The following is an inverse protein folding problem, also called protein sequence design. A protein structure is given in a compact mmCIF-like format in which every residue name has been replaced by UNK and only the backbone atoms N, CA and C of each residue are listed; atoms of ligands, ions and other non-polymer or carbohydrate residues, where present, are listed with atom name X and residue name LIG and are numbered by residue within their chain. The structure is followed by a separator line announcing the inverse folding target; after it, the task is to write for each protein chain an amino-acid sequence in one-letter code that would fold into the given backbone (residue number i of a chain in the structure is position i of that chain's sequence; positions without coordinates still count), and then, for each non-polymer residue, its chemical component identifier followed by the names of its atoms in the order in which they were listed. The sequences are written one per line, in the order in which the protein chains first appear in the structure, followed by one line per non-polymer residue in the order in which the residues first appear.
data_IF_407902268905
#
_entry.id   IF_407902268905
#
_cell.length_a   1.000
_cell.length_b   1.000
_cell.length_c   1.000
_cell.angle_alpha   90.00
_cell.angle_beta   90.00
_cell.angle_gamma   90.00
#
_symmetry.space_group_name_H-M   'P 1'
#
loop_
_entity.id
_entity.type
_entity.pdbx_description
1 polymer ?
#
# COMPACT_ATOMS: atom_id res chain seq x y z
N UNK A 1 -40.12 44.54 86.66
CA UNK A 1 -41.13 45.67 86.27
C UNK A 1 -41.42 45.76 85.24
N UNK A 2 -42.80 45.73 84.79
CA UNK A 2 -43.53 45.82 83.30
C UNK A 2 -43.12 46.54 81.72
N UNK A 3 -43.06 45.48 81.03
CA UNK A 3 -44.19 45.07 79.62
C UNK A 3 -44.03 46.32 78.70
N UNK A 4 -44.20 46.27 77.40
CA UNK A 4 -44.47 46.27 76.37
C UNK A 4 -42.78 47.08 75.64
N UNK A 5 -43.34 47.13 73.98
CA UNK A 5 -44.07 47.10 72.97
C UNK A 5 -43.63 47.20 71.33
N UNK A 6 -43.90 46.07 70.52
CA UNK A 6 -44.14 46.31 68.87
C UNK A 6 -43.15 46.53 68.40
N UNK A 7 -42.71 45.77 66.63
CA UNK A 7 -43.30 45.83 65.85
C UNK A 7 -42.69 46.80 64.85
N UNK A 8 -42.36 46.80 63.96
CA UNK A 8 -42.15 47.15 62.13
C UNK A 8 -41.00 47.01 61.26
N UNK A 9 -40.95 46.12 60.77
CA UNK A 9 -40.30 46.09 59.00
C UNK A 9 -40.65 47.48 57.99
N UNK A 10 -39.72 47.97 57.55
CA UNK A 10 -39.33 46.99 56.00
C UNK A 10 -37.95 47.49 55.17
N UNK A 11 -37.17 46.84 54.68
CA UNK A 11 -36.82 46.94 53.27
C UNK A 11 -35.59 46.13 52.40
N UNK A 12 -36.20 45.08 51.69
CA UNK A 12 -35.28 44.81 50.88
C UNK A 12 -34.07 45.76 49.95
N UNK A 13 -33.29 44.68 49.97
CA UNK A 13 -31.74 45.17 49.17
C UNK A 13 -31.98 43.44 48.34
N UNK A 14 -32.31 43.15 47.55
CA UNK A 14 -31.20 42.09 46.65
C UNK A 14 -30.50 42.53 45.75
N UNK A 15 -28.97 41.52 46.14
CA UNK A 15 -28.44 41.45 45.26
C UNK A 15 -28.50 40.86 43.78
N UNK A 16 -28.19 41.27 42.72
CA UNK A 16 -28.04 40.46 41.26
C UNK A 16 -26.81 40.15 41.37
N UNK A 17 -26.22 38.86 41.30
CA UNK A 17 -25.37 38.33 40.70
C UNK A 17 -25.16 38.20 39.03
N UNK A 18 -25.17 39.04 38.37
CA UNK A 18 -24.61 38.69 37.21
C UNK A 18 -23.64 37.60 36.75
N UNK A 19 -24.30 36.24 36.63
CA UNK A 19 -23.24 35.14 36.17
C UNK A 19 -22.73 35.57 34.42
N UNK A 20 -21.95 36.36 34.26
CA UNK A 20 -21.32 36.10 33.55
C UNK A 20 -20.79 34.80 32.21
N UNK A 21 -21.92 34.56 31.67
CA UNK A 21 -21.58 32.99 30.64
C UNK A 21 -20.20 34.12 29.78
N UNK A 22 -19.58 33.30 30.22
CA UNK A 22 -17.79 32.59 29.18
C UNK A 22 -18.22 32.43 28.17
N UNK A 23 -18.79 32.57 27.09
CA UNK A 23 -18.37 32.30 25.75
C UNK A 23 -17.34 31.68 25.63
N UNK A 24 -16.60 30.61 26.09
CA UNK A 24 -15.75 29.76 25.07
C UNK A 24 -15.98 29.76 23.69
N UNK A 25 -15.22 30.70 22.58
CA UNK A 25 -15.33 30.47 21.31
C UNK A 25 -14.04 29.18 21.20
N UNK A 26 -14.50 28.41 21.31
CA UNK A 26 -13.78 26.83 20.53
C UNK A 26 -13.55 26.78 19.37
N UNK A 27 -12.67 28.24 18.60
CA UNK A 27 -12.62 27.75 17.57
C UNK A 27 -11.89 26.81 17.14
N UNK A 28 -12.49 25.33 16.49
CA UNK A 28 -12.18 24.50 15.88
C UNK A 28 -10.76 24.37 14.88
N UNK A 29 -10.00 24.60 15.44
CA UNK A 29 -8.70 24.16 14.49
C UNK A 29 -9.27 23.66 13.54
N UNK A 30 -9.44 24.08 12.15
CA UNK A 30 -9.12 23.40 11.02
C UNK A 30 -8.20 22.79 10.85
N UNK A 31 -8.68 21.30 10.95
CA UNK A 31 -7.64 20.19 11.28
C UNK A 31 -7.47 20.39 9.49
N UNK A 32 -6.18 20.95 9.34
CA UNK A 32 -4.71 20.59 8.62
C UNK A 32 -5.24 19.48 7.29
N UNK A 33 -5.59 19.43 6.40
CA UNK A 33 -6.14 18.34 5.53
C UNK A 33 -4.79 17.75 5.33
N UNK A 34 -4.34 16.30 5.70
CA UNK A 34 -3.36 15.69 5.50
C UNK A 34 -2.48 15.55 4.06
N UNK A 35 -1.27 15.24 3.97
CA UNK A 35 -0.48 15.69 3.01
C UNK A 35 -0.77 14.36 2.01
N UNK A 36 -1.87 14.30 1.40
CA UNK A 36 -2.30 13.16 0.90
C UNK A 36 -1.94 12.76 -0.38
N UNK A 37 -1.61 11.24 -1.33
CA UNK A 37 -1.06 11.99 -2.88
C UNK A 37 -2.18 12.29 -3.49
N UNK A 38 -2.76 12.79 -4.22
CA UNK A 38 -3.48 13.05 -5.35
C UNK A 38 -4.69 14.51 -4.86
N UNK A 39 -4.51 14.88 -3.66
CA UNK A 39 -4.79 16.25 -2.79
C UNK A 39 -5.49 17.09 -3.27
N UNK A 40 -4.57 17.50 -3.98
CA UNK A 40 -4.84 18.86 -5.32
C UNK A 40 -4.96 18.50 -6.81
N UNK A 41 -4.81 17.30 -6.93
CA UNK A 41 -5.17 17.22 -8.42
C UNK A 41 -6.09 17.41 -9.16
N UNK A 42 -5.67 18.29 -10.40
CA UNK A 42 -7.74 17.83 -10.87
C UNK A 42 -7.84 16.85 -11.57
N UNK A 43 -9.04 16.55 -11.48
CA UNK A 43 -9.58 15.50 -12.06
C UNK A 43 -9.64 15.16 -13.50
N UNK A 44 -9.41 13.75 -13.63
CA UNK A 44 -8.71 13.64 -14.90
C UNK A 44 -9.19 11.54 -14.83
N UNK A 45 -9.06 11.77 -16.48
CA UNK A 45 -8.97 9.94 -16.52
C UNK A 45 -8.04 9.30 -15.88
N UNK A 46 -6.82 9.71 -15.80
CA UNK A 46 -5.94 9.18 -15.17
C UNK A 46 -5.91 9.37 -13.60
N UNK A 47 -6.87 9.79 -13.01
CA UNK A 47 -7.09 9.68 -11.62
C UNK A 47 -7.70 8.02 -11.37
N UNK A 48 -7.20 7.97 -10.23
CA UNK A 48 -8.35 6.32 -9.30
C UNK A 48 -9.26 6.62 -9.74
N UNK A 49 -9.44 5.56 -10.91
CA UNK A 49 -11.54 5.37 -10.73
C UNK A 49 -12.32 5.65 -9.96
N UNK A 50 -11.56 5.57 -8.57
CA UNK A 50 -12.27 5.49 -7.36
C UNK A 50 -12.58 7.02 -7.30
N UNK A 51 -11.70 7.84 -7.17
CA UNK A 51 -11.84 9.38 -7.34
C UNK A 51 -12.89 9.89 -8.07
N UNK A 52 -12.99 9.62 -9.18
CA UNK A 52 -14.21 10.02 -10.06
C UNK A 52 -15.51 9.15 -9.33
N UNK A 53 -15.87 8.07 -9.09
CA UNK A 53 -16.91 7.46 -9.27
C UNK A 53 -17.36 8.02 -8.10
N UNK A 54 -16.95 7.90 -6.75
CA UNK A 54 -17.18 8.48 -5.60
C UNK A 54 -17.67 10.13 -5.16
N UNK A 55 -17.47 10.81 -6.73
CA UNK A 55 -17.41 12.20 -6.59
C UNK A 55 -19.32 12.12 -7.73
N UNK A 56 -19.88 12.65 -7.25
CA UNK A 56 -21.19 12.80 -8.20
C UNK A 56 -21.29 13.55 -9.38
N UNK A 57 -20.50 14.88 -9.00
CA UNK A 57 -20.57 15.43 -10.15
C UNK A 57 -19.39 14.92 -11.32
N UNK A 58 -18.59 14.08 -11.17
CA UNK A 58 -17.04 13.52 -11.56
C UNK A 58 -17.60 12.48 -12.15
N UNK A 59 -18.56 11.36 -11.32
CA UNK A 59 -19.02 10.54 -11.96
C UNK A 59 -20.47 10.84 -13.20
N UNK A 60 -21.05 11.66 -13.04
CA UNK A 60 -22.15 12.28 -14.06
C UNK A 60 -21.44 12.68 -15.05
N UNK A 61 -20.41 13.38 -15.28
CA UNK A 61 -19.46 13.95 -16.15
C UNK A 61 -18.61 12.30 -17.07
N UNK A 62 -18.70 11.48 -16.42
CA UNK A 62 -18.07 10.46 -17.30
C UNK A 62 -19.01 9.79 -17.65
N UNK A 63 -20.74 9.28 -17.07
CA UNK A 63 -21.87 8.79 -17.54
C UNK A 63 -22.03 9.77 -19.09
N UNK A 64 -21.98 11.01 -18.97
CA UNK A 64 -22.88 11.47 -19.87
C UNK A 64 -21.78 11.14 -21.18
N UNK A 65 -20.33 11.01 -21.34
CA UNK A 65 -19.88 10.50 -22.12
C UNK A 65 -18.99 9.18 -22.61
N UNK A 66 -19.86 8.10 -21.88
CA UNK A 66 -19.75 6.33 -21.59
C UNK A 66 -20.79 5.57 -20.81
N UNK A 67 -22.27 6.42 -21.42
CA UNK A 67 -23.06 6.00 -20.19
C UNK A 67 -23.44 4.60 -20.20
N UNK A 68 -23.82 4.44 -19.00
CA UNK A 68 -23.51 2.30 -18.65
C UNK A 68 -22.27 1.98 -17.81
N UNK A 69 -21.21 2.89 -18.14
CA UNK A 69 -20.15 2.74 -17.47
C UNK A 69 -19.56 1.66 -16.19
N UNK A 70 -20.59 2.26 -15.19
CA UNK A 70 -20.38 1.85 -13.46
C UNK A 70 -21.44 0.55 -13.33
N UNK A 71 -22.39 0.73 -14.46
CA UNK A 71 -23.54 -0.41 -14.16
C UNK A 71 -23.20 -1.91 -15.00
N UNK A 72 -22.07 -1.61 -15.76
CA UNK A 72 -21.72 -2.88 -16.87
C UNK A 72 -21.00 -3.35 -15.54
N UNK A 73 -19.82 -2.94 -14.78
CA UNK A 73 -18.90 -3.61 -13.97
C UNK A 73 -19.21 -4.36 -12.91
N UNK A 74 -18.18 -5.08 -12.62
CA UNK A 74 -18.93 -6.51 -11.09
C UNK A 74 -18.63 -5.10 -9.76
N UNK A 75 -19.32 -5.51 -9.13
CA UNK A 75 -19.31 -4.76 -7.88
C UNK A 75 -18.20 -4.73 -6.97
N UNK A 76 -17.63 -5.64 -6.82
CA UNK A 76 -16.31 -5.77 -6.09
C UNK A 76 -15.39 -4.75 -6.95
N UNK A 77 -15.46 -4.47 -8.10
CA UNK A 77 -14.42 -2.99 -8.90
C UNK A 77 -15.10 -1.76 -8.52
N UNK A 78 -16.75 -1.75 -8.08
CA UNK A 78 -16.66 -0.32 -7.90
C UNK A 78 -16.88 -0.12 -6.49
N UNK A 79 -16.25 -0.88 -5.34
CA UNK A 79 -16.44 -0.60 -3.97
C UNK A 79 -16.32 0.91 -3.74
N UNK A 80 -17.05 1.43 -2.87
CA UNK A 80 -17.22 2.75 -2.30
C UNK A 80 -16.25 3.11 -0.93
N UNK A 81 -16.28 1.36 -0.38
CA UNK A 81 -15.46 1.39 0.40
C UNK A 81 -13.73 1.25 0.54
N UNK A 82 -13.06 1.12 1.28
CA UNK A 82 -11.69 0.41 1.73
C UNK A 82 -11.91 -0.38 2.06
N UNK A 83 -11.05 -1.25 1.39
CA UNK A 83 -10.32 -1.91 0.56
C UNK A 83 -11.17 -1.90 -0.92
N UNK A 84 -10.57 -1.17 -2.07
CA UNK A 84 -11.48 -1.06 -3.16
C UNK A 84 -10.32 -1.11 -4.39
N UNK A 85 -10.79 -2.16 -5.14
CA UNK A 85 -9.75 -2.31 -6.63
C UNK A 85 -9.86 -0.78 -7.44
N UNK A 86 -10.82 0.19 -7.27
CA UNK A 86 -10.80 1.04 -8.50
C UNK A 86 -10.05 2.27 -8.04
N UNK A 87 -8.94 1.72 -6.82
CA UNK A 87 -8.31 2.85 -6.21
C UNK A 87 -6.48 2.03 -7.15
N UNK A 88 -6.44 1.00 -7.68
CA UNK A 88 -5.19 0.48 -8.21
C UNK A 88 -6.13 0.27 -10.20
N UNK A 89 -6.57 1.42 -10.32
CA UNK A 89 -7.18 1.44 -11.92
C UNK A 89 -7.75 2.92 -12.14
N UNK A 90 -7.41 3.34 -13.15
CA UNK A 90 -7.23 4.94 -13.50
C UNK A 90 -9.00 4.22 -14.57
N UNK A 91 -9.57 6.03 -14.36
CA UNK A 91 -11.29 5.43 -15.18
C UNK A 91 -10.32 5.80 -16.73
N UNK A 92 -9.56 5.98 -17.53
CA UNK A 92 -8.97 5.23 -18.25
C UNK A 92 -8.65 3.95 -18.77
N UNK A 93 -8.07 3.13 -17.94
CA UNK A 93 -8.00 1.75 -17.62
C UNK A 93 -9.27 1.14 -17.44
N UNK A 94 -10.50 1.57 -16.88
CA UNK A 94 -11.85 1.40 -16.58
C UNK A 94 -12.27 1.55 -18.23
N UNK A 95 -12.36 2.42 -18.96
CA UNK A 95 -13.23 2.38 -19.89
C UNK A 95 -12.34 1.93 -21.35
N UNK A 96 -11.36 1.80 -21.09
CA UNK A 96 -10.51 0.97 -22.77
C UNK A 96 -10.95 -0.82 -22.19
N UNK A 97 -11.60 -1.46 -21.04
CA UNK A 97 -12.04 -2.47 -20.83
C UNK A 97 -13.44 -2.56 -21.16
N UNK A 98 -14.12 -1.88 -21.06
CA UNK A 98 -15.74 -1.67 -21.83
C UNK A 98 -15.46 -0.84 -23.06
N UNK A 99 -14.42 0.05 -23.87
CA UNK A 99 -14.55 0.74 -25.08
C UNK A 99 -13.10 0.83 -25.49
N UNK A 100 -12.52 0.14 -26.15
CA UNK A 100 -11.21 -0.10 -26.18
C UNK A 100 -11.22 0.99 -27.17
N UNK A 101 -11.89 1.75 -28.19
CA UNK A 101 -12.00 2.88 -29.28
C UNK A 101 -11.66 4.05 -28.64
N UNK A 102 -12.19 4.04 -27.26
CA UNK A 102 -11.82 5.12 -26.43
C UNK A 102 -12.53 6.78 -26.81
N UNK A 103 -13.51 6.93 -28.20
CA UNK A 103 -13.40 7.91 -28.93
C UNK A 103 -13.80 9.01 -28.60
N UNK A 104 -14.17 9.44 -27.52
CA UNK A 104 -14.35 10.85 -26.44
C UNK A 104 -13.76 10.93 -25.21
N UNK A 105 -12.61 9.99 -24.88
CA UNK A 105 -11.79 10.45 -23.88
C UNK A 105 -11.35 11.70 -23.64
N UNK A 106 -10.44 12.54 -24.69
CA UNK A 106 -9.92 13.60 -24.68
C UNK A 106 -11.18 14.89 -23.90
N UNK A 107 -12.43 14.75 -24.78
CA UNK A 107 -13.50 15.37 -24.15
C UNK A 107 -13.82 14.97 -22.67
N UNK A 108 -14.07 14.20 -22.70
CA UNK A 108 -13.94 13.75 -20.95
C UNK A 108 -13.03 14.48 -20.10
N UNK A 109 -12.00 14.25 -20.22
CA UNK A 109 -10.47 14.11 -19.54
C UNK A 109 -10.78 15.94 -19.43
N UNK A 110 -11.19 16.64 -20.51
CA UNK A 110 -10.80 18.22 -20.42
C UNK A 110 -12.33 18.97 -19.66
N UNK A 111 -13.13 17.64 -19.83
CA UNK A 111 -14.52 18.35 -18.59
C UNK A 111 -14.20 18.00 -17.20
N UNK A 112 -13.81 17.00 -17.62
CA UNK A 112 -13.01 16.95 -15.67
C UNK A 112 -12.38 17.59 -15.18
N UNK A 113 -11.50 17.72 -16.07
CA UNK A 113 -10.52 19.12 -14.99
C UNK A 113 -11.19 20.14 -15.10
N UNK A 114 -12.01 20.45 -15.98
CA UNK A 114 -12.87 21.98 -15.58
C UNK A 114 -13.52 21.73 -13.90
N UNK A 115 -13.63 20.83 -13.24
CA UNK A 115 -14.67 20.45 -11.51
C UNK A 115 -13.33 20.86 -11.03
N UNK A 116 -13.96 21.92 -10.03
CA UNK A 116 -13.10 22.44 -8.69
C UNK A 116 -12.55 21.62 -7.90
N UNK A 117 -11.40 21.16 -7.36
CA UNK A 117 -10.91 20.86 -6.17
C UNK A 117 -11.08 21.16 -5.08
N UNK A 118 -12.36 20.74 -4.58
CA UNK A 118 -12.68 22.07 -3.29
C UNK A 118 -12.19 21.07 -1.93
N UNK A 119 -12.06 21.79 -1.12
CA UNK A 119 -11.46 21.38 0.34
C UNK A 119 -12.64 19.84 0.65
N UNK A 120 -13.56 19.63 0.59
CA UNK A 120 -14.24 18.24 0.62
C UNK A 120 -13.89 17.36 0.09
N UNK A 121 -13.58 17.52 -1.40
CA UNK A 121 -12.87 16.85 -2.24
C UNK A 121 -11.61 16.21 -1.86
N UNK A 122 -10.74 17.52 -1.28
CA UNK A 122 -9.58 16.90 -0.98
C UNK A 122 -9.58 16.25 0.45
N UNK A 123 -10.07 16.55 1.65
CA UNK A 123 -10.87 15.98 2.64
C UNK A 123 -10.64 14.26 2.31
N UNK A 124 -11.62 14.23 1.26
CA UNK A 124 -12.15 12.93 1.10
C UNK A 124 -10.99 11.75 0.41
N UNK A 125 -10.19 12.93 -0.24
CA UNK A 125 -9.17 11.62 -0.90
C UNK A 125 -8.65 11.45 0.03
N UNK A 126 -8.17 12.15 1.30
CA UNK A 126 -7.44 11.92 2.29
C UNK A 126 -7.73 10.65 3.55
N UNK A 127 -8.50 10.94 2.88
CA UNK A 127 -9.25 9.86 4.23
C UNK A 127 -9.11 8.37 4.38
N UNK A 128 -8.56 7.94 3.41
CA UNK A 128 -8.13 6.82 2.75
C UNK A 128 -6.64 6.63 3.46
N UNK A 129 -6.15 7.69 3.65
CA UNK A 129 -4.61 7.48 4.62
C UNK A 129 -4.69 7.67 6.22
N UNK A 130 -3.67 7.14 6.47
CA UNK A 130 -3.23 6.93 8.26
C UNK A 130 -2.69 8.30 8.64
N UNK A 131 -3.04 9.41 8.43
CA UNK A 131 -2.29 10.69 8.73
C UNK A 131 -1.59 11.00 10.41
N UNK A 132 -2.08 10.43 11.08
CA UNK A 132 -2.09 10.17 12.70
C UNK A 132 -0.54 9.61 12.35
N UNK A 133 0.41 9.97 13.00
CA UNK A 133 1.49 9.52 13.97
C UNK A 133 1.33 7.99 15.06
N UNK A 134 1.88 6.45 14.45
CA UNK A 134 1.71 5.48 15.16
C UNK A 134 3.17 5.10 15.72
N UNK A 135 3.52 5.40 17.17
CA UNK A 135 4.62 4.88 17.86
C UNK A 135 4.34 3.49 18.18
N UNK A 136 6.07 2.91 17.87
CA UNK A 136 5.87 1.71 18.67
C UNK A 136 7.04 1.77 19.82
N UNK A 137 6.71 0.63 21.04
CA UNK A 137 8.23 0.21 21.20
C UNK A 137 8.49 -1.32 21.52
N UNK A 138 9.42 -1.44 20.55
CA UNK A 138 10.44 -2.80 20.50
C UNK A 138 10.35 -3.65 21.21
N UNK A 139 10.51 -4.59 21.40
CA UNK A 139 11.46 -5.67 22.31
C UNK A 139 13.22 -5.11 21.87
N UNK A 140 13.74 -6.04 23.04
CA UNK A 140 15.31 -6.27 22.83
C UNK A 140 15.60 -7.40 22.12
N UNK A 141 15.69 -7.56 20.54
CA UNK A 141 15.75 -8.39 19.60
C UNK A 141 17.16 -7.80 18.50
N UNK A 142 17.65 -8.86 18.14
CA UNK A 142 19.00 -8.54 17.43
C UNK A 142 18.85 -8.16 16.22
N UNK A 143 17.65 -8.17 15.44
CA UNK A 143 17.32 -7.65 14.48
C UNK A 143 15.62 -7.31 14.59
N UNK A 144 14.90 -6.35 14.12
CA UNK A 144 13.61 -5.77 14.20
C UNK A 144 13.16 -5.57 12.42
N UNK A 145 11.63 -6.41 12.30
CA UNK A 145 11.36 -6.72 11.51
C UNK A 145 9.49 -5.97 11.49
N UNK A 146 9.09 -5.11 10.70
CA UNK A 146 7.99 -3.72 10.72
C UNK A 146 7.06 -5.38 9.66
N UNK A 147 6.42 -5.95 9.93
CA UNK A 147 5.22 -6.07 9.09
C UNK A 147 4.05 -4.92 8.64
N UNK A 148 4.04 -4.38 7.14
CA UNK A 148 2.94 -3.60 7.05
C UNK A 148 2.36 -4.84 5.89
N UNK A 149 0.94 -4.31 6.57
CA UNK A 149 -0.43 -4.52 5.50
C UNK A 149 -1.80 -4.34 5.54
N UNK A 150 -1.21 -2.64 4.92
CA UNK A 150 -2.50 -1.69 4.77
C UNK A 150 -2.32 -2.22 3.16
N UNK A 151 -3.83 -2.00 3.41
CA UNK A 151 -4.59 -2.27 1.96
C UNK A 151 -5.90 -1.01 1.33
N UNK A 152 -5.17 -0.50 0.76
CA UNK A 152 -6.45 0.27 0.01
C UNK A 152 -6.82 -0.11 -1.25
N UNK A 153 -6.06 -0.82 -2.10
CA UNK A 153 -6.74 -1.43 -3.13
C UNK A 153 -6.99 -3.09 -3.73
N UNK A 154 -6.70 -3.99 -3.96
CA UNK A 154 -7.06 -5.34 -3.63
C UNK A 154 -6.81 -5.98 -2.50
N UNK A 155 -7.72 -6.65 -1.64
CA UNK A 155 -7.45 -7.44 -0.66
C UNK A 155 -7.32 -9.16 -0.73
N UNK A 156 -6.23 -9.72 -0.48
CA UNK A 156 -6.36 -10.94 -0.84
C UNK A 156 -6.75 -11.77 0.19
N UNK A 157 -7.11 -11.89 1.42
CA UNK A 157 -7.93 -12.47 2.30
C UNK A 157 -6.97 -12.90 2.92
N UNK A 158 -7.38 -14.39 2.62
CA UNK A 158 -6.59 -15.42 3.32
C UNK A 158 -5.21 -15.44 3.04
N UNK A 159 -4.47 -15.14 1.65
CA UNK A 159 -3.59 -14.41 1.49
C UNK A 159 -2.53 -14.41 2.75
N UNK A 160 -2.89 -12.66 2.87
CA UNK A 160 -2.69 -11.75 3.74
C UNK A 160 -2.68 -12.00 5.24
N UNK A 161 -3.55 -13.36 6.26
CA UNK A 161 -3.45 -13.89 6.97
C UNK A 161 -2.33 -14.99 7.04
N UNK A 162 -2.53 -15.70 6.31
CA UNK A 162 -1.13 -16.62 6.41
C UNK A 162 -0.15 -16.16 6.05
N UNK A 163 0.28 -14.65 5.34
CA UNK A 163 1.90 -14.62 5.28
C UNK A 163 1.97 -14.14 6.20
N UNK A 164 0.59 -13.30 7.25
CA UNK A 164 1.66 -12.34 8.54
C UNK A 164 2.03 -13.38 9.33
N UNK A 165 0.96 -14.80 9.72
CA UNK A 165 1.11 -15.96 10.50
C UNK A 165 2.42 -16.47 9.91
N UNK A 166 2.78 -16.56 8.96
CA UNK A 166 4.26 -17.32 8.75
C UNK A 166 5.46 -16.43 8.57
N UNK A 167 5.35 -14.66 8.43
CA UNK A 167 6.38 -13.92 8.77
C UNK A 167 6.60 -14.09 10.50
N UNK A 168 5.66 -14.16 10.98
CA UNK A 168 5.35 -13.92 12.59
C UNK A 168 6.85 -14.83 12.87
N UNK A 169 6.45 -16.13 12.19
CA UNK A 169 6.79 -17.51 13.20
C UNK A 169 8.01 -17.18 12.54
N UNK A 170 8.62 -17.17 11.56
CA UNK A 170 9.76 -17.26 10.32
C UNK A 170 10.55 -16.24 11.37
N UNK A 171 10.10 -14.89 12.04
CA UNK A 171 11.04 -14.05 12.86
C UNK A 171 11.43 -14.29 14.03
N UNK A 172 10.29 -15.12 14.48
CA UNK A 172 10.42 -15.38 15.58
C UNK A 172 11.70 -16.81 15.73
N UNK A 173 11.53 -17.63 15.14
CA UNK A 173 12.15 -18.71 14.54
C UNK A 173 13.95 -17.89 14.48
N UNK A 174 13.98 -17.14 13.56
CA UNK A 174 15.18 -16.31 13.46
C UNK A 174 15.47 -15.83 14.62
N UNK A 175 14.64 -15.95 15.91
CA UNK A 175 15.10 -14.67 16.83
C UNK A 175 14.96 -13.44 16.50
N UNK A 176 14.38 -13.04 15.96
CA UNK A 176 13.78 -11.50 15.30
C UNK A 176 13.06 -11.02 16.11
N UNK A 177 12.70 -9.72 16.35
CA UNK A 177 11.96 -8.78 16.90
C UNK A 177 10.59 -8.94 15.98
N UNK A 178 9.24 -8.67 16.11
CA UNK A 178 8.31 -8.40 15.19
C UNK A 178 6.87 -7.64 15.42
N UNK A 179 7.00 -6.56 14.43
CA UNK A 179 5.58 -5.59 14.91
C UNK A 179 5.12 -5.67 13.52
N UNK A 180 3.53 -6.16 13.92
CA UNK A 180 2.83 -6.20 12.47
C UNK A 180 1.67 -4.99 12.58
N UNK A 181 1.42 -4.12 11.61
CA UNK A 181 0.77 -2.88 11.63
C UNK A 181 -0.30 -3.12 10.01
N UNK A 182 -1.38 -2.31 10.19
CA UNK A 182 -2.22 -2.20 9.04
C UNK A 182 -2.34 -0.43 9.17
N UNK A 183 -1.08 0.24 9.94
CA UNK A 183 -1.61 1.57 10.13
C UNK A 183 -0.54 2.50 9.09
N UNK A 184 -0.92 3.55 7.96
CA UNK A 184 0.41 4.06 7.48
C UNK A 184 1.24 5.01 8.07
N UNK A 185 0.57 5.21 9.39
CA UNK A 185 1.25 6.38 10.36
C UNK A 185 2.18 5.76 11.26
N UNK A 186 2.37 4.36 10.87
CA UNK A 186 3.85 3.96 10.87
C UNK A 186 4.85 3.84 10.56
N UNK A 187 4.98 4.87 9.47
CA UNK A 187 5.95 5.58 8.18
C UNK A 187 6.21 6.59 8.99
N UNK A 188 6.97 6.52 10.28
CA UNK A 188 7.95 7.94 10.45
C UNK A 188 9.18 8.04 10.84
N UNK A 189 10.03 8.69 10.61
CA UNK A 189 11.95 8.45 11.04
C UNK A 189 11.54 7.86 12.46
N UNK A 190 11.17 8.11 13.42
CA UNK A 190 11.30 7.65 14.56
C UNK A 190 10.79 5.95 14.81
N UNK A 191 9.92 5.74 13.94
CA UNK A 191 9.55 3.97 13.86
C UNK A 191 10.97 3.18 13.08
N UNK A 192 11.05 3.84 11.66
CA UNK A 192 11.94 3.42 10.66
C UNK A 192 13.09 3.55 11.18
N UNK A 193 13.99 4.26 12.18
CA UNK A 193 15.12 4.32 13.19
C UNK A 193 15.21 2.96 14.33
N UNK A 194 14.22 2.40 14.04
CA UNK A 194 14.12 1.16 15.21
C UNK A 194 14.27 0.02 14.34
N UNK A 195 13.73 -0.49 13.03
CA UNK A 195 13.39 -1.43 12.48
C UNK A 195 14.45 -1.63 11.38
N UNK A 196 15.24 -2.87 11.41
CA UNK A 196 16.51 -3.54 10.08
C UNK A 196 15.46 -3.79 8.76
N UNK A 197 14.40 -4.42 8.97
CA UNK A 197 13.71 -4.66 7.62
C UNK A 197 11.79 -4.59 7.97
N UNK A 198 12.08 -3.54 6.79
CA UNK A 198 10.43 -3.10 6.67
C UNK A 198 9.08 -4.28 5.48
N UNK A 199 9.03 -4.98 5.81
CA UNK A 199 8.05 -6.06 4.96
C UNK A 199 6.66 -5.31 4.66
N UNK A 200 6.72 -5.41 3.22
CA UNK A 200 5.13 -5.08 2.58
C UNK A 200 4.49 -6.36 2.18
N UNK A 201 3.98 -7.02 3.23
CA UNK A 201 3.05 -7.67 3.24
C UNK A 201 1.85 -7.82 2.42
N UNK A 202 1.57 -8.21 0.87
CA UNK A 202 0.49 -8.10 0.25
C UNK A 202 -0.20 -6.55 0.49
N UNK A 203 0.50 -5.48 0.18
CA UNK A 203 0.01 -4.14 0.06
C UNK A 203 -0.14 -3.87 -0.74
N UNK A 204 -1.44 -3.27 -1.19
CA UNK A 204 -1.98 -3.13 -2.38
C UNK A 204 -2.61 -1.56 -2.03
N UNK A 205 -2.51 -0.89 -3.41
CA UNK A 205 -3.51 0.97 -3.41
C UNK A 205 -2.25 1.48 -2.84
N UNK A 206 -2.42 2.94 -2.76
CA UNK A 206 -1.43 3.69 -2.67
C UNK A 206 -2.24 3.57 -0.77
N UNK A 207 -1.22 3.64 -0.08
CA UNK A 207 -1.36 3.58 1.25
C UNK A 207 -0.77 4.20 2.40
N UNK A 208 0.41 5.52 1.79
CA UNK A 208 0.95 6.50 2.75
C UNK A 208 1.34 7.70 2.30
N UNK A 209 0.64 8.57 2.92
CA UNK A 209 1.07 10.15 2.48
C UNK A 209 2.16 10.87 2.09
N UNK A 210 2.46 11.96 1.56
CA UNK A 210 3.57 12.44 1.27
C UNK A 210 5.17 12.41 2.48
N UNK A 211 4.36 12.71 3.54
CA UNK A 211 5.79 12.41 4.46
C UNK A 211 5.81 11.19 5.08
N UNK A 212 5.13 10.40 4.74
CA UNK A 212 5.64 8.94 5.66
C UNK A 212 6.25 8.59 4.13
N UNK A 213 5.80 8.56 2.85
CA UNK A 213 6.78 8.31 1.32
C UNK A 213 8.11 8.92 1.90
N UNK A 214 8.34 9.84 1.71
CA UNK A 214 9.34 10.74 2.18
C UNK A 214 10.12 10.19 3.11
N UNK A 215 9.74 9.64 4.67
CA UNK A 215 10.34 8.95 5.24
C UNK A 215 10.67 7.62 5.26
N UNK A 216 10.21 6.50 4.35
CA UNK A 216 10.40 5.45 3.31
C UNK A 216 11.49 5.57 2.62
N UNK A 217 11.96 6.40 1.75
CA UNK A 217 12.47 6.52 0.80
C UNK A 217 14.23 7.26 2.07
N UNK A 218 13.88 7.61 2.74
CA UNK A 218 15.09 7.97 3.48
C UNK A 218 15.81 6.88 4.23
N UNK A 219 14.46 5.94 4.96
CA UNK A 219 14.81 4.97 5.53
C UNK A 219 15.56 4.08 4.29
N UNK A 220 15.34 4.15 3.39
CA UNK A 220 15.77 2.88 2.08
C UNK A 220 17.14 3.40 1.96
N UNK A 221 17.31 4.98 1.81
CA UNK A 221 18.68 5.73 1.41
C UNK A 221 19.69 5.41 2.18
N UNK A 222 19.35 5.25 3.69
CA UNK A 222 20.54 5.23 4.69
C UNK A 222 20.46 4.00 5.25
N UNK A 223 20.44 2.65 4.19
CA UNK A 223 20.96 1.14 4.82
C UNK A 223 19.52 0.42 5.45
N UNK A 224 18.33 1.08 5.59
CA UNK A 224 17.08 -0.14 5.30
C UNK A 224 16.73 -1.13 4.57
N UNK A 225 16.16 -1.88 5.79
CA UNK A 225 15.43 -3.31 4.49
C UNK A 225 14.67 -3.09 4.00
N UNK A 226 14.16 -3.74 2.83
CA UNK A 226 13.08 -3.94 2.21
C UNK A 226 12.39 -5.14 1.64
N UNK A 227 11.38 -6.11 1.97
CA UNK A 227 11.01 -7.13 1.38
C UNK A 227 9.19 -7.12 1.11
N UNK A 228 9.43 -7.14 0.26
CA UNK A 228 7.93 -6.81 -0.70
C UNK A 228 7.36 -8.36 -1.17
N UNK A 229 5.91 -8.72 -1.10
CA UNK A 229 6.04 -10.02 -0.94
C UNK A 229 4.35 -9.94 -1.99
N UNK A 230 4.18 -10.72 -2.79
CA UNK A 230 3.12 -10.95 -4.02
C UNK A 230 2.20 -9.47 -4.19
N UNK A 231 1.03 -9.04 -3.71
CA UNK A 231 0.51 -7.97 -4.00
C UNK A 231 1.30 -6.86 -3.73
N UNK A 232 2.47 -6.54 -3.25
CA UNK A 232 2.81 -5.21 -3.14
C UNK A 232 3.89 -5.54 -4.54
N UNK A 233 4.21 -5.85 -5.43
CA UNK A 233 4.12 -5.65 -7.05
C UNK A 233 3.05 -5.98 -7.67
N UNK A 234 1.82 -6.06 -7.58
CA UNK A 234 1.09 -6.26 -7.86
C UNK A 234 -0.13 -5.33 -8.41
N UNK A 235 0.30 -4.15 -8.55
CA UNK A 235 -1.10 -2.63 -8.93
C UNK A 235 -1.00 -2.30 -10.17
N UNK A 236 -1.77 -2.50 -11.35
CA UNK A 236 -1.87 -2.28 -12.66
C UNK A 236 -1.45 -0.74 -12.37
N UNK A 237 -1.47 0.24 -11.51
CA UNK A 237 -0.42 1.29 -11.45
C UNK A 237 -0.09 1.78 -9.98
N UNK A 238 0.57 2.83 -10.02
CA UNK A 238 1.58 3.48 -8.70
C UNK A 238 1.20 5.15 -8.98
N UNK A 239 0.87 5.25 -7.85
CA UNK A 239 0.78 7.13 -8.13
C UNK A 239 2.00 7.39 -7.15
N UNK A 240 2.98 6.96 -7.77
CA UNK A 240 4.69 7.11 -6.57
C UNK A 240 5.77 5.93 -7.06
N UNK A 241 5.91 6.95 -8.27
CA UNK A 241 7.17 6.92 -9.38
C UNK A 241 8.38 5.83 -8.35
N UNK A 242 8.94 6.49 -7.90
CA UNK A 242 10.14 5.96 -6.99
C UNK A 242 9.66 4.52 -6.46
N UNK A 243 8.69 4.52 -5.93
CA UNK A 243 8.11 3.14 -5.83
C UNK A 243 8.41 2.47 -6.99
N UNK A 244 7.30 2.39 -7.69
CA UNK A 244 7.39 1.58 -9.22
C UNK A 244 8.81 1.51 -9.40
N UNK A 245 10.15 2.59 -9.94
CA UNK A 245 10.60 2.92 -10.99
C UNK A 245 12.07 2.62 -10.58
N UNK A 246 12.23 2.92 -9.13
CA UNK A 246 13.32 2.76 -8.29
C UNK A 246 13.18 2.19 -6.93
N UNK A 247 12.34 1.10 -6.76
CA UNK A 247 12.03 0.53 -5.57
C UNK A 247 12.02 -1.00 -6.26
N UNK A 248 10.76 -1.24 -7.09
CA UNK A 248 10.37 -2.58 -7.86
C UNK A 248 11.34 -2.56 -8.82
N UNK A 249 11.16 -1.43 -9.64
CA UNK A 249 11.47 -1.92 -11.36
C UNK A 249 11.01 -2.23 -12.22
N UNK A 250 9.46 -2.40 -12.30
CA UNK A 250 8.76 -2.97 -12.97
C UNK A 250 7.17 -2.44 -12.83
N UNK A 251 6.08 -2.84 -13.90
CA UNK A 251 5.17 -2.31 -13.98
C UNK A 251 4.20 -3.45 -13.91
N UNK A 252 3.40 -3.82 -13.17
CA UNK A 252 2.46 -5.19 -13.01
C UNK A 252 1.51 -4.51 -14.78
N UNK A 253 1.45 -5.66 -15.07
CA UNK A 253 0.46 -5.25 -16.32
C UNK A 253 -0.79 -6.59 -16.03
N UNK A 254 -0.94 -8.09 -15.50
CA UNK A 254 -1.64 -9.12 -15.29
C UNK A 254 -0.92 -10.11 -14.73
N UNK A 255 -1.92 -11.19 -14.62
CA UNK A 255 -1.93 -12.46 -14.55
C UNK A 255 -3.06 -12.99 -15.32
N UNK A 256 -3.01 -14.46 -15.54
CA UNK A 256 -3.55 -15.86 -15.72
C UNK A 256 -4.63 -15.56 -15.30
N UNK A 257 -6.38 -15.49 -15.64
CA UNK A 257 -7.41 -15.37 -15.36
C UNK A 257 -8.14 -16.83 -15.05
N UNK A 258 -8.29 -17.64 -16.31
CA UNK A 258 -8.55 -18.96 -15.99
C UNK A 258 -7.64 -19.82 -17.06
N UNK A 259 -7.13 -20.82 -16.09
CA UNK A 259 -7.05 -20.99 -14.75
C UNK A 259 -6.39 -19.93 -14.07
N UNK A 260 -6.45 -19.18 -13.01
CA UNK A 260 -5.86 -18.35 -12.05
C UNK A 260 -4.32 -18.87 -11.11
N UNK A 261 -4.94 -20.13 -10.57
CA UNK A 261 -3.73 -20.54 -10.47
C UNK A 261 -3.13 -21.52 -10.91
N UNK A 262 -1.84 -21.68 -11.42
CA UNK A 262 -1.45 -22.51 -12.26
C UNK A 262 -0.26 -23.34 -11.62
N UNK A 263 0.14 -24.24 -12.14
CA UNK A 263 1.27 -25.15 -12.14
C UNK A 263 2.49 -24.61 -12.79
N UNK A 264 3.62 -24.21 -12.29
CA UNK A 264 4.55 -23.94 -13.04
C UNK A 264 6.35 -23.73 -12.55
N UNK A 265 7.05 -24.47 -13.75
CA UNK A 265 8.31 -24.29 -13.09
C UNK A 265 9.08 -23.30 -12.85
N UNK A 266 9.83 -23.12 -11.98
CA UNK A 266 10.81 -22.09 -11.27
C UNK A 266 12.42 -22.32 -11.67
N UNK A 267 12.94 -21.83 -12.01
CA UNK A 267 14.16 -21.66 -11.65
C UNK A 267 14.91 -20.74 -10.75
N UNK A 268 15.77 -21.29 -9.77
CA UNK A 268 16.65 -20.70 -8.98
C UNK A 268 18.12 -20.24 -9.84
N UNK A 269 18.62 -19.04 -9.08
CA UNK A 269 19.67 -18.41 -9.89
C UNK A 269 20.84 -18.14 -8.27
N UNK A 270 21.87 -18.71 -8.64
CA UNK A 270 23.08 -18.37 -7.91
C UNK A 270 22.93 -16.65 -7.81
N UNK A 271 23.29 -15.89 -6.88
CA UNK A 271 23.05 -14.38 -6.64
C UNK A 271 24.30 -13.93 -5.54
N UNK A 272 24.53 -12.59 -5.67
CA UNK A 272 26.04 -12.30 -4.98
C UNK A 272 25.16 -12.32 -3.22
N UNK A 273 24.15 -12.29 -2.52
CA UNK A 273 23.51 -12.56 -1.71
C UNK A 273 23.38 -13.89 -0.89
N UNK A 274 23.70 -14.75 -1.85
CA UNK A 274 23.49 -15.84 -1.20
C UNK A 274 21.76 -16.35 -0.65
N UNK A 275 20.99 -15.53 -1.53
CA UNK A 275 19.57 -16.05 -1.07
C UNK A 275 19.00 -17.07 -1.74
N UNK A 276 17.99 -18.26 -1.31
CA UNK A 276 17.87 -19.27 -1.79
C UNK A 276 18.54 -19.92 -2.27
N UNK A 277 20.20 -20.07 -2.21
CA UNK A 277 21.50 -20.97 -2.37
C UNK A 277 21.06 -22.60 -2.04
N UNK A 278 20.38 -22.57 -0.81
CA UNK A 278 19.81 -23.87 -0.50
C UNK A 278 18.59 -24.70 -1.79
N UNK A 279 18.00 -23.78 -2.03
CA UNK A 279 16.75 -24.64 -3.32
C UNK A 279 17.59 -25.31 -4.15
N UNK A 280 16.75 -26.43 -4.85
CA UNK A 280 17.01 -27.18 -6.13
C UNK A 280 17.21 -25.73 -7.11
N UNK A 281 17.97 -26.40 -8.30
CA UNK A 281 18.00 -25.73 -9.25
C UNK A 281 17.05 -25.41 -10.27
N UNK A 282 15.93 -26.44 -9.91
CA UNK A 282 14.44 -26.33 -10.60
C UNK A 282 13.72 -26.88 -9.44
N UNK A 283 11.90 -25.94 -9.77
CA UNK A 283 11.30 -26.85 -8.52
C UNK A 283 10.10 -26.37 -8.94
N UNK A 284 8.74 -26.79 -8.71
CA UNK A 284 7.60 -26.75 -9.52
C UNK A 284 6.36 -26.09 -8.02
N UNK A 285 5.74 -25.13 -8.11
CA UNK A 285 4.75 -24.68 -7.32
C UNK A 285 3.76 -24.16 -7.96
N UNK A 286 2.28 -24.40 -7.81
CA UNK A 286 1.02 -23.68 -8.05
C UNK A 286 0.81 -23.18 -7.15
N UNK A 287 1.03 -21.54 -8.13
CA UNK A 287 0.55 -20.35 -7.44
C UNK A 287 0.28 -19.38 -8.86
N UNK A 288 -0.67 -17.90 -8.69
CA UNK A 288 -0.59 -17.21 -9.77
C UNK A 288 0.59 -16.13 -9.91
N UNK A 289 0.84 -16.31 -11.48
CA UNK A 289 2.32 -15.83 -11.85
C UNK A 289 1.91 -14.62 -12.36
N UNK A 290 2.77 -13.58 -11.67
CA UNK A 290 2.22 -11.75 -12.22
C UNK A 290 3.32 -11.60 -13.70
N UNK A 291 2.52 -10.94 -14.27
CA UNK A 291 3.53 -10.75 -15.48
C UNK A 291 3.62 -9.27 -15.42
N UNK A 292 5.09 -8.81 -15.70
CA UNK A 292 5.09 -7.25 -15.55
C UNK A 292 5.56 -6.90 -17.22
N UNK A 293 5.50 -5.18 -17.47
CA UNK A 293 5.60 -4.77 -18.87
C UNK A 293 7.09 -4.89 -19.44
N UNK A 294 7.95 -4.90 -18.57
CA UNK A 294 9.65 -5.32 -18.74
C UNK A 294 9.88 -6.05 -17.47
N UNK A 295 11.35 -6.63 -18.06
CA UNK A 295 12.10 -7.00 -16.95
C UNK A 295 12.64 -6.18 -15.72
N UNK A 296 12.93 -5.88 -14.80
CA UNK A 296 13.26 -5.02 -13.91
C UNK A 296 14.32 -3.96 -14.41
N UNK A 297 14.19 -2.65 -15.04
CA UNK A 297 14.80 -1.65 -14.85
C UNK A 297 15.88 -1.10 -13.99
N UNK A 298 16.70 -1.60 -13.16
CA UNK A 298 17.23 -1.51 -11.91
C UNK A 298 19.08 -2.04 -11.80
N UNK A 299 19.85 -0.84 -11.81
CA UNK A 299 21.00 -0.74 -11.63
C UNK A 299 21.68 -1.82 -10.62
N UNK A 300 22.50 -3.04 -10.99
CA UNK A 300 22.54 -4.22 -10.44
C UNK A 300 21.79 -4.78 -10.17
N UNK A 301 20.53 -4.91 -10.15
CA UNK A 301 19.60 -6.30 -10.02
C UNK A 301 19.88 -7.58 -10.51
N UNK A 302 19.56 -7.94 -9.47
CA UNK A 302 19.91 -10.02 -9.77
C UNK A 302 18.62 -10.37 -9.54
N UNK A 303 18.32 -11.73 -10.76
CA UNK A 303 17.46 -12.45 -10.23
C UNK A 303 17.50 -13.58 -9.19
N UNK A 304 16.37 -14.00 -8.38
CA UNK A 304 16.68 -15.04 -7.55
C UNK A 304 16.05 -16.48 -7.66
N UNK A 305 14.61 -16.19 -8.28
CA UNK A 305 13.82 -17.01 -9.15
C UNK A 305 13.15 -16.28 -9.91
N UNK A 306 13.06 -17.01 -11.49
CA UNK A 306 12.32 -16.64 -12.81
C UNK A 306 11.49 -18.13 -13.23
N UNK A 307 10.28 -17.60 -13.84
CA UNK A 307 9.42 -18.73 -14.24
C UNK A 307 9.62 -18.94 -15.89
N UNK A 308 9.81 -20.64 -15.91
CA UNK A 308 9.62 -20.57 -17.47
C UNK A 308 7.87 -20.85 -17.65
N UNK A 309 8.23 -20.19 -19.04
CA UNK A 309 6.65 -20.10 -19.80
C UNK A 309 6.10 -21.48 -20.59
N UNK A 310 7.17 -21.81 -20.55
CA UNK A 310 6.79 -23.15 -21.36
C UNK A 310 6.17 -24.38 -20.39
N UNK A 311 5.91 -23.87 -18.69
CA UNK A 311 5.80 -24.95 -17.87
C UNK A 311 4.24 -24.51 -17.71
N UNK A 312 3.63 -23.08 -17.91
CA UNK A 312 2.53 -22.71 -17.66
C UNK A 312 1.51 -22.08 -18.79
N UNK A 313 0.29 -21.27 -18.67
CA UNK A 313 -0.59 -20.85 -20.02
C UNK A 313 -0.33 -19.35 -19.26
N UNK A 314 0.02 -18.61 -19.80
CA UNK A 314 0.35 -16.78 -19.55
C UNK A 314 -0.50 -15.94 -20.81
N UNK A 315 -0.18 -16.72 -21.78
CA UNK A 315 -1.70 -16.26 -22.63
C UNK A 315 -0.46 -14.69 -23.25
N UNK A 316 -1.42 -13.83 -23.58
CA UNK A 316 -1.12 -12.25 -23.93
C UNK A 316 -0.60 -11.66 -22.91
N UNK A 317 0.11 -12.39 -21.69
CA UNK A 317 0.88 -11.65 -20.41
C UNK A 317 2.16 -12.08 -20.74
N UNK A 318 2.34 -13.22 -21.76
CA UNK A 318 3.95 -13.92 -21.69
C UNK A 318 4.45 -12.43 -22.04
N UNK A 319 5.59 -12.69 -20.98
CA UNK A 319 6.84 -11.51 -21.21
C UNK A 319 8.29 -11.90 -22.24
N UNK A 320 7.75 -13.27 -22.73
CA UNK A 320 8.84 -13.31 -24.25
C UNK A 320 10.10 -13.59 -23.87
N UNK A 321 10.63 -13.20 -22.75
CA UNK A 321 11.98 -13.42 -22.58
C UNK A 321 12.05 -13.94 -21.02
N UNK A 322 13.31 -13.52 -20.60
CA UNK A 322 13.37 -13.71 -18.49
C UNK A 322 12.15 -13.42 -17.94
N UNK A 323 11.69 -14.01 -17.37
CA UNK A 323 10.05 -13.98 -16.58
C UNK A 323 10.83 -13.64 -15.32
N UNK A 324 11.51 -12.65 -14.42
CA UNK A 324 11.80 -13.02 -13.00
C UNK A 324 10.35 -13.07 -11.91
N UNK A 325 10.23 -13.57 -11.09
CA UNK A 325 9.45 -13.49 -9.87
C UNK A 325 9.62 -12.99 -9.20
N UNK A 326 11.15 -12.98 -8.43
CA UNK A 326 11.72 -12.70 -7.27
C UNK A 326 13.47 -12.46 -7.69
N UNK A 327 13.51 -11.26 -7.24
CA UNK A 327 14.80 -10.14 -7.62
C UNK A 327 15.26 -9.71 -6.60
N UNK A 328 16.22 -9.23 -6.22
CA UNK A 328 17.09 -8.85 -5.34
C UNK A 328 18.01 -7.10 -6.27
N UNK A 329 18.36 -5.74 -5.46
CA UNK A 329 18.95 -5.25 -5.90
C UNK A 329 19.16 -4.20 -5.04
N UNK A 330 20.30 -2.90 -4.52
CA UNK A 330 20.16 -1.74 -3.38
C UNK A 330 19.84 -0.67 -4.11
N UNK A 331 19.23 -0.10 -3.17
CA UNK A 331 18.85 1.49 -3.54
C UNK A 331 19.49 1.89 -2.49
N UNK A 332 20.93 2.92 -3.04
CA UNK A 332 21.56 4.12 -2.48
C UNK A 332 22.25 2.61 -1.16
N UNK A 333 22.10 2.84 0.47
CA UNK A 333 22.68 1.96 1.10
C UNK A 333 21.62 0.80 1.50
N UNK A 334 20.53 0.82 0.93
CA UNK A 334 19.49 0.10 1.13
C UNK A 334 19.43 -0.63 0.42
N UNK A 335 18.45 -2.58 1.11
CA UNK A 335 18.46 -3.41 0.44
C UNK A 335 16.97 -3.96 0.14
N UNK A 336 17.04 -4.02 -1.55
CA UNK A 336 14.92 -4.27 -1.56
C UNK A 336 15.04 -5.65 -2.35
N UNK A 337 14.27 -6.33 -1.72
CA UNK A 337 14.09 -7.79 -2.12
C UNK A 337 12.45 -7.68 -2.52
N UNK A 338 12.27 -8.13 -3.50
CA UNK A 338 10.80 -8.65 -3.75
C UNK A 338 10.41 -10.02 -4.74
N UNK A 339 9.46 -10.61 -4.05
CA UNK A 339 9.15 -11.93 -4.80
C UNK A 339 7.40 -11.60 -4.67
N UNK A 340 7.16 -12.42 -5.84
CA UNK A 340 5.75 -12.45 -7.12
C UNK A 340 4.96 -13.31 -6.12
N UNK A 341 5.79 -14.34 -5.44
CA UNK A 341 4.89 -15.66 -5.17
C UNK A 341 4.44 -15.61 -3.77
N UNK A 342 3.47 -16.22 -3.46
CA UNK A 342 2.14 -15.70 -2.28
C UNK A 342 0.59 -15.44 -2.11
N UNK A 343 -0.06 -15.57 -3.46
CA UNK A 343 -1.38 -15.32 -3.06
C UNK A 343 -1.43 -16.51 -3.06
N UNK A 344 -2.05 -17.67 -3.01
CA UNK A 344 -2.04 -19.09 -2.40
C UNK A 344 -1.92 -18.85 -0.75
N UNK A 345 -2.39 -19.37 0.30
CA UNK A 345 -2.65 -19.45 1.94
C UNK A 345 -1.54 -20.50 1.74
N UNK A 346 -1.48 -21.60 0.74
CA UNK A 346 -0.50 -23.06 1.11
C UNK A 346 1.20 -22.57 0.90
N UNK A 347 1.34 -21.55 0.05
CA UNK A 347 2.49 -20.75 -0.71
C UNK A 347 3.53 -20.68 0.94
N UNK A 348 2.82 -20.17 1.93
CA UNK A 348 3.49 -19.90 3.16
C UNK A 348 3.58 -21.05 3.65
N UNK A 349 3.17 -22.55 3.79
CA UNK A 349 3.88 -23.76 4.11
C UNK A 349 4.50 -24.56 3.33
N UNK A 350 5.15 -23.82 1.76
CA UNK A 350 5.43 -24.42 0.61
C UNK A 350 7.41 -24.48 0.99
N UNK A 351 7.88 -25.42 2.00
CA UNK A 351 9.57 -25.40 2.50
C UNK A 351 10.60 -24.39 0.98
N UNK A 352 10.03 -24.47 0.35
CA UNK A 352 11.03 -23.31 -0.83
C UNK A 352 10.67 -22.48 -1.14
N UNK A 353 9.46 -21.90 -0.45
CA UNK A 353 9.12 -20.28 -0.34
C UNK A 353 9.26 -19.88 1.10
N UNK A 354 9.33 -20.94 2.11
CA UNK A 354 9.64 -20.50 3.37
C UNK A 354 11.30 -20.76 3.54
N UNK A 355 11.86 -21.33 2.87
CA UNK A 355 13.29 -20.76 2.17
C UNK A 355 13.68 -19.46 2.09
N UNK A 356 13.51 -19.06 0.72
CA UNK A 356 13.71 -18.00 0.46
C UNK A 356 13.04 -16.59 1.28
N UNK A 357 11.79 -16.71 2.00
CA UNK A 357 11.87 -15.62 2.64
C UNK A 357 12.30 -15.44 3.91
N UNK A 358 12.83 -16.75 4.21
CA UNK A 358 14.31 -16.51 5.08
C UNK A 358 15.36 -15.71 4.85
N UNK A 359 15.52 -16.46 3.81
CA UNK A 359 17.14 -15.89 3.24
C UNK A 359 16.99 -14.62 2.82
N UNK A 360 15.55 -14.27 2.68
CA UNK A 360 15.79 -12.17 2.22
C UNK A 360 15.53 -11.71 3.15
N UNK A 361 14.51 -11.96 3.87
CA UNK A 361 14.60 -11.47 5.55
C UNK A 361 15.99 -11.33 6.25
N UNK A 362 16.97 -11.91 6.34
CA UNK A 362 17.88 -12.01 6.40
C UNK A 362 19.16 -11.43 5.52
N UNK A 363 19.42 -11.40 4.57
CA UNK A 363 19.84 -10.48 3.73
C UNK A 363 19.16 -8.95 3.76
N UNK A 364 17.58 -8.79 3.74
CA UNK A 364 17.75 -7.00 3.97
C UNK A 364 17.32 -6.54 5.17
N UNK A 365 18.09 -7.32 6.47
CA UNK A 365 18.38 -6.78 7.79
C UNK A 365 19.90 -6.40 7.71
N UNK A 366 20.49 -6.62 6.73
CA UNK A 366 21.90 -6.31 6.97
C UNK A 366 22.70 -7.36 7.55
N UNK A 367 21.95 -8.31 8.29
CA UNK A 367 22.66 -9.30 9.19
C UNK A 367 23.33 -9.98 8.11
N UNK A 368 24.72 -10.35 7.28
CA UNK A 368 25.88 -11.07 6.95
C UNK A 368 25.73 -10.31 5.54
N UNK A 369 25.89 -9.27 5.54
CA UNK A 369 25.90 -8.79 4.27
C UNK A 369 26.73 -8.47 3.55
N UNK A 370 26.57 -9.34 1.95
CA UNK A 370 27.32 -8.51 0.81
C UNK A 370 26.78 -7.84 -0.70
N UNK A 371 26.84 -6.85 -0.44
CA UNK A 371 26.86 -5.46 0.53
C UNK A 371 25.66 -4.41 -0.55
N UNK A 372 25.24 -3.30 -0.16
CA UNK A 372 24.58 -2.37 0.30
C UNK A 372 25.08 -1.30 1.05
N UNK A 373 25.26 -0.39 1.03
CA UNK A 373 27.36 -0.64 1.25
C UNK A 373 28.00 -0.59 2.34
N UNK A 374 29.19 -1.28 2.77
CA UNK A 374 29.70 -1.59 3.88
C UNK A 374 28.91 -1.39 5.10
#
# INVERSE_FOLDING_TARGET
MKLNKLIKHPLTRAAVLTAGLLNANVTMAETAVADCVLRDTAFSVQLPAYDVMTRPEARAIAEKYYPGLFETLPAWLLSEKMPSFATILTLEQLIARADPAKPRLAELDAELRALPVTEAVKAARCARFDAEPQYFSVDDAPVQVLVYQKINGYDHGRSVTAATEALTRMSKEMGYGVTVTANGGAFNAKNLSQFDVVVWNNVSGDTLTLSQRAAFEDYMNNGGGFLGVHASGGDSIYFWDWYRDALLGVQFIGHPMDPQFQLAELTTHENSAHIAESLPDTWSIKDEWYSFAAEPDLEGVEYVITIDEDSYAPGDLAMGGVHPIAWKHCVNEGRAMYTGIGHREEMYDVPENITLIKDALKWTSGHGAKVCAE
#
